data_IF_384022747980
#
_entry.id   IF_384022747980
#
_cell.length_a   1.000
_cell.length_b   1.000
_cell.length_c   1.000
_cell.angle_alpha   90.00
_cell.angle_beta   90.00
_cell.angle_gamma   90.00
#
_symmetry.space_group_name_H-M   'P 1'
#
loop_
_entity.id
_entity.type
_entity.pdbx_description
1 polymer ?
#
# COMPACT_ATOMS: atom_id res chain seq x y z
N UNK A 1 -15.47 15.65 6.69
CA UNK A 1 -14.35 15.22 5.66
C UNK A 1 -14.50 13.22 5.80
N UNK A 2 -15.53 12.86 6.07
CA UNK A 2 -15.75 11.62 6.51
C UNK A 2 -15.67 10.46 5.93
N UNK A 3 -15.55 10.45 4.48
CA UNK A 3 -15.21 9.27 3.50
C UNK A 3 -13.74 9.37 2.86
N UNK A 4 -13.19 10.07 2.79
CA UNK A 4 -11.07 10.48 2.46
C UNK A 4 -10.51 9.22 2.75
N UNK A 5 -9.74 8.80 1.56
CA UNK A 5 -9.06 7.82 1.94
C UNK A 5 -7.70 8.12 2.19
N UNK A 6 -6.95 7.45 2.85
CA UNK A 6 -5.26 8.28 3.51
C UNK A 6 -4.18 6.94 2.69
N UNK A 7 -3.55 7.62 2.20
CA UNK A 7 -2.42 6.41 1.94
C UNK A 7 -1.12 6.52 3.30
N UNK A 8 -1.31 5.50 3.88
CA UNK A 8 -0.38 5.52 5.32
C UNK A 8 0.56 3.96 5.65
N UNK A 9 0.17 3.27 5.07
CA UNK A 9 1.60 2.58 5.27
C UNK A 9 2.56 2.18 3.60
N UNK A 10 1.79 2.22 2.33
CA UNK A 10 2.42 1.96 1.29
C UNK A 10 2.27 3.17 -0.15
N UNK A 11 3.35 3.56 -0.72
CA UNK A 11 3.59 3.85 -1.31
C UNK A 11 3.07 3.72 -2.78
N UNK A 12 1.88 3.27 -2.80
CA UNK A 12 1.26 2.37 -3.48
C UNK A 12 0.19 3.04 -4.35
N UNK A 13 0.10 3.03 -5.67
CA UNK A 13 -1.39 3.27 -6.40
C UNK A 13 -2.56 2.92 -5.70
N UNK A 14 -3.37 3.18 -5.50
CA UNK A 14 -4.90 3.27 -4.39
C UNK A 14 -5.44 1.89 -4.34
N UNK A 15 -5.69 1.60 -6.05
CA UNK A 15 -6.32 0.23 -6.19
C UNK A 15 -5.45 -0.74 -5.89
N UNK A 16 -4.13 -1.21 -5.36
CA UNK A 16 -2.94 -1.96 -5.21
C UNK A 16 -2.81 -2.17 -3.58
N UNK A 17 -3.52 -1.12 -2.24
CA UNK A 17 -2.87 -1.22 -1.47
C UNK A 17 -3.48 -2.48 -0.33
N UNK A 18 -4.73 -2.28 -0.86
CA UNK A 18 -5.15 -4.56 0.10
C UNK A 18 -4.15 -5.13 -0.85
N UNK A 19 -4.05 -5.19 -1.94
CA UNK A 19 -3.09 -6.41 -2.36
C UNK A 19 -1.82 -6.60 -1.91
N UNK A 20 -1.22 -4.95 -1.76
CA UNK A 20 0.11 -4.78 -0.96
C UNK A 20 0.19 -5.94 0.41
N UNK A 21 -1.08 -4.99 1.38
CA UNK A 21 -0.80 -5.80 2.38
C UNK A 21 -1.66 -7.39 2.80
N UNK A 22 -2.06 -8.02 1.83
CA UNK A 22 -2.55 -9.24 1.06
C UNK A 22 -1.23 -9.80 0.95
N UNK A 23 -0.11 -9.01 0.33
CA UNK A 23 1.71 -9.62 0.43
C UNK A 23 2.19 -9.81 1.07
N UNK A 24 1.95 -8.59 2.00
CA UNK A 24 2.47 -8.77 3.30
C UNK A 24 3.03 -9.89 4.46
N UNK A 25 1.19 -10.22 4.33
CA UNK A 25 0.74 -10.81 5.37
C UNK A 25 1.57 -12.19 4.77
N UNK A 26 1.37 -12.73 3.34
CA UNK A 26 1.27 -14.06 3.09
C UNK A 26 3.29 -13.99 3.24
N UNK A 27 3.95 -12.91 3.09
CA UNK A 27 5.56 -13.19 2.81
C UNK A 27 6.31 -14.07 3.58
N UNK A 28 5.82 -13.85 4.99
CA UNK A 28 6.54 -15.26 6.03
C UNK A 28 5.67 -16.52 5.62
N UNK A 29 5.27 -16.58 5.02
CA UNK A 29 4.81 -18.77 4.12
C UNK A 29 5.69 -18.42 3.09
N UNK A 30 5.70 -17.04 2.16
CA UNK A 30 6.77 -17.65 0.98
C UNK A 30 8.10 -17.38 0.86
N UNK A 31 8.35 -16.33 1.71
CA UNK A 31 9.89 -15.90 1.15
C UNK A 31 11.21 -16.96 1.15
N UNK A 32 10.58 -18.23 1.60
CA UNK A 32 11.87 -19.02 1.81
C UNK A 32 11.44 -20.25 0.46
N UNK A 33 10.08 -19.83 -0.32
CA UNK A 33 10.04 -21.10 -1.04
C UNK A 33 9.51 -20.74 -2.64
N UNK A 34 10.17 -18.93 -2.96
CA UNK A 34 9.66 -18.63 -4.21
C UNK A 34 9.76 -19.12 -5.31
N UNK A 35 11.20 -20.03 -5.39
CA UNK A 35 11.72 -20.89 -6.54
C UNK A 35 10.65 -21.84 -6.65
N UNK A 36 9.44 -21.99 -5.71
CA UNK A 36 8.84 -23.28 -5.61
C UNK A 36 7.53 -22.93 -5.73
N UNK A 37 7.64 -21.47 -5.85
CA UNK A 37 6.11 -21.23 -6.56
C UNK A 37 5.71 -21.61 -7.72
N UNK A 38 4.37 -21.69 -8.87
CA UNK A 38 4.05 -21.56 -9.84
C UNK A 38 2.97 -21.35 -10.26
N UNK A 39 2.38 -20.82 -9.42
CA UNK A 39 1.40 -19.82 -10.06
C UNK A 39 0.76 -18.80 -8.89
N UNK A 40 0.60 -17.35 -8.87
CA UNK A 40 -0.22 -16.47 -7.69
C UNK A 40 -1.48 -15.97 -8.77
N UNK A 41 -2.59 -16.28 -7.71
CA UNK A 41 -3.90 -15.95 -8.27
C UNK A 41 -4.08 -14.83 -7.49
N UNK A 42 -4.07 -13.52 -8.01
CA UNK A 42 -4.83 -12.37 -7.25
C UNK A 42 -6.13 -11.89 -8.05
N UNK A 43 -7.03 -11.98 -7.07
CA UNK A 43 -8.60 -11.42 -7.40
C UNK A 43 -8.88 -10.50 -6.88
N UNK A 44 -9.56 -9.46 -7.65
CA UNK A 44 -9.58 -8.19 -7.44
C UNK A 44 -10.62 -7.42 -8.57
N UNK A 45 -11.13 -5.77 -8.37
CA UNK A 45 -12.51 -5.39 -8.90
C UNK A 45 -11.70 -4.85 -10.33
N UNK A 46 -12.87 -4.74 -11.14
CA UNK A 46 -12.35 -3.97 -12.64
C UNK A 46 -11.43 -2.67 -12.56
N UNK A 47 -11.48 -1.83 -11.67
CA UNK A 47 -10.85 -0.70 -11.84
C UNK A 47 -9.53 -0.67 -11.56
N UNK A 48 -8.76 -1.53 -10.86
CA UNK A 48 -7.51 -2.82 -10.83
C UNK A 48 -7.17 -2.38 -11.83
N UNK A 49 -7.60 -3.76 -12.70
CA UNK A 49 -7.72 -4.28 -13.76
C UNK A 49 -7.38 -3.44 -14.99
N UNK A 50 -7.97 -2.51 -15.02
CA UNK A 50 -8.03 -1.45 -16.41
C UNK A 50 -7.45 -0.36 -16.05
N UNK A 51 -6.63 0.21 -14.71
CA UNK A 51 -5.63 1.39 -14.45
C UNK A 51 -3.96 0.78 -14.09
N UNK A 52 -4.39 -0.40 -13.61
CA UNK A 52 -2.64 -0.89 -13.13
C UNK A 52 -2.32 -2.43 -12.90
N UNK A 53 -2.91 -2.91 -14.05
CA UNK A 53 -2.84 -4.32 -14.11
C UNK A 53 -1.89 -4.29 -15.76
N UNK A 54 -0.77 -4.58 -15.36
CA UNK A 54 0.63 -4.51 -16.26
C UNK A 54 1.52 -5.56 -16.53
N UNK A 55 1.53 -6.18 -17.94
CA UNK A 55 2.32 -7.13 -18.27
C UNK A 55 3.44 -6.86 -19.25
N UNK A 56 4.23 -7.44 -18.93
CA UNK A 56 5.60 -7.07 -19.75
C UNK A 56 6.67 -6.11 -18.84
N UNK A 57 7.71 -5.53 -20.18
CA UNK A 57 8.41 -4.97 -19.49
C UNK A 57 8.27 -3.22 -18.49
N UNK A 58 8.69 -2.96 -17.13
CA UNK A 58 8.45 -2.06 -16.90
C UNK A 58 9.77 -1.00 -16.90
N UNK A 59 9.33 0.21 -17.72
CA UNK A 59 10.80 1.08 -18.32
C UNK A 59 11.18 2.13 -17.25
N UNK A 60 10.54 2.27 -16.25
CA UNK A 60 10.79 3.48 -15.32
C UNK A 60 10.23 3.33 -14.16
N UNK A 61 10.28 4.11 -12.64
CA UNK A 61 9.38 4.07 -11.87
C UNK A 61 7.81 4.46 -11.57
N UNK A 62 7.87 5.20 -12.20
CA UNK A 62 6.34 5.59 -12.77
C UNK A 62 5.07 4.10 -13.64
N UNK A 63 6.10 3.38 -14.00
CA UNK A 63 5.43 2.18 -14.54
C UNK A 63 5.01 1.17 -13.83
N UNK A 64 6.56 0.83 -12.46
CA UNK A 64 6.24 0.17 -11.26
C UNK A 64 5.33 0.61 -10.11
N UNK A 65 4.95 1.79 -9.60
CA UNK A 65 3.79 1.98 -8.93
C UNK A 65 2.20 2.03 -9.65
N UNK A 66 2.42 1.81 -10.81
CA UNK A 66 1.21 1.41 -11.46
C UNK A 66 1.39 0.28 -12.16
N UNK A 67 1.46 -0.66 -11.58
CA UNK A 67 1.65 -2.26 -11.66
C UNK A 67 1.51 -2.84 -10.67
N UNK A 68 0.09 -3.41 -10.95
CA UNK A 68 -0.47 -4.59 -9.45
C UNK A 68 0.78 -5.67 -9.28
N UNK A 69 0.92 -6.20 -10.34
CA UNK A 69 1.88 -7.23 -10.33
C UNK A 69 3.10 -6.90 -9.93
N UNK A 70 3.64 -6.62 -10.00
CA UNK A 70 5.22 -5.18 -9.28
C UNK A 70 4.98 -4.87 -7.83
N UNK A 71 3.89 -4.73 -7.53
CA UNK A 71 3.14 -4.30 -6.09
C UNK A 71 2.60 -5.41 -5.32
N UNK A 72 2.45 -6.51 -5.91
CA UNK A 72 2.25 -7.43 -5.57
C UNK A 72 3.91 -7.85 -5.16
N UNK A 73 4.57 -8.49 -6.36
CA UNK A 73 5.45 -9.29 -6.07
C UNK A 73 6.94 -8.47 -5.29
N UNK A 74 7.16 -7.41 -5.16
CA UNK A 74 7.92 -6.84 -3.90
C UNK A 74 7.00 -7.44 -2.36
N UNK A 75 6.41 -6.85 -1.89
CA UNK A 75 6.56 -7.70 -0.68
C UNK A 75 6.00 -8.62 -0.30
N UNK A 76 6.07 -9.95 -1.32
CA UNK A 76 6.10 -11.22 -1.34
C UNK A 76 7.46 -11.83 -0.86
N UNK A 77 8.48 -10.65 -1.76
CA UNK A 77 9.81 -11.19 -1.53
C UNK A 77 10.42 -10.60 -0.65
N UNK A 78 9.93 -9.43 0.00
CA UNK A 78 10.81 -8.70 0.89
C UNK A 78 9.96 -8.30 2.22
N UNK A 79 8.69 -8.22 2.61
CA UNK A 79 8.08 -7.86 3.44
C UNK A 79 7.61 -6.65 3.36
N UNK A 80 7.66 -5.74 2.63
CA UNK A 80 7.61 -4.49 2.44
C UNK A 80 7.71 -3.73 1.37
N UNK A 81 7.04 -2.73 1.11
CA UNK A 81 6.94 -1.85 -0.22
C UNK A 81 7.60 -0.07 0.26
N UNK A 82 8.46 0.32 0.12
CA UNK A 82 8.81 1.43 -0.10
C UNK A 82 9.23 2.39 -1.24
N UNK A 83 9.25 3.48 -1.11
CA UNK A 83 9.72 4.59 -2.64
C UNK A 83 10.63 3.69 -3.43
N UNK A 84 12.07 3.59 -2.80
CA UNK A 84 12.90 3.07 -2.87
C UNK A 84 13.14 1.81 -4.05
N UNK A 85 11.99 0.92 -3.83
CA UNK A 85 11.82 -0.66 -4.36
C UNK A 85 11.02 -0.11 -5.63
N UNK A 86 10.85 1.16 -6.16
CA UNK A 86 10.28 1.49 -7.64
C UNK A 86 11.61 1.92 -8.39
N UNK A 87 12.83 1.99 -7.52
CA UNK A 87 13.79 2.65 -8.34
C UNK A 87 14.48 1.69 -9.37
N UNK A 88 15.29 2.07 -10.72
CA UNK A 88 15.95 1.63 -11.62
C UNK A 88 16.48 0.39 -11.18
N UNK A 89 17.62 0.65 -10.21
CA UNK A 89 18.32 0.24 -9.76
C UNK A 89 18.09 -1.05 -8.74
N UNK A 90 17.29 -0.56 -7.95
CA UNK A 90 16.69 -2.16 -7.18
C UNK A 90 15.83 -3.00 -7.95
N UNK A 91 15.20 -2.75 -8.86
CA UNK A 91 14.46 -3.42 -9.96
C UNK A 91 15.46 -4.47 -10.91
N UNK A 92 16.25 -3.87 -11.02
CA UNK A 92 17.33 -4.44 -12.15
C UNK A 92 18.14 -5.39 -11.70
N UNK A 93 18.86 -4.81 -9.86
CA UNK A 93 18.97 -5.66 -8.72
C UNK A 93 18.47 -7.37 -8.11
N UNK A 94 17.44 -7.42 -9.16
CA UNK A 94 15.75 -8.41 -8.42
C UNK A 94 15.26 -9.31 -9.29
N UNK A 95 16.12 -9.81 -10.24
CA UNK A 95 15.24 -10.65 -10.99
C UNK A 95 13.88 -11.81 -11.10
N UNK A 96 13.91 -11.88 -9.13
CA UNK A 96 13.12 -12.70 -8.74
C UNK A 96 11.61 -11.95 -8.86
N UNK A 97 12.10 -10.52 -9.11
CA UNK A 97 10.17 -9.31 -9.22
C UNK A 97 9.77 -10.21 -10.87
N UNK A 98 10.63 -10.19 -11.44
CA UNK A 98 9.98 -10.75 -12.93
C UNK A 98 9.24 -11.98 -13.16
N UNK A 99 9.54 -12.36 -12.48
CA UNK A 99 9.70 -14.12 -12.69
C UNK A 99 8.17 -14.19 -11.56
N UNK A 100 8.05 -13.86 -10.38
CA UNK A 100 6.79 -13.88 -9.50
C UNK A 100 5.39 -13.10 -10.76
N UNK A 101 6.29 -11.79 -11.45
CA UNK A 101 5.21 -11.45 -11.54
C UNK A 101 4.73 -12.13 -13.42
N UNK A 102 5.11 -13.05 -13.85
CA UNK A 102 4.80 -13.94 -15.33
C UNK A 102 4.28 -14.87 -14.62
N UNK A 103 3.61 -14.85 -13.32
CA UNK A 103 3.20 -16.38 -12.44
C UNK A 103 1.95 -15.57 -12.04
N UNK A 104 1.72 -14.88 -12.32
CA UNK A 104 0.39 -13.79 -11.68
C UNK A 104 -0.67 -13.83 -12.05
N UNK A 105 -1.60 -14.31 -12.57
CA UNK A 105 -2.92 -14.65 -12.64
C UNK A 105 -4.07 -13.69 -12.01
N UNK A 106 -4.46 -12.59 -13.05
CA UNK A 106 -5.74 -11.26 -12.48
C UNK A 106 -6.89 -11.85 -12.89
N UNK A 107 -7.83 -11.74 -11.49
CA UNK A 107 -8.84 -12.67 -11.79
C UNK A 107 -10.24 -11.35 -11.54
N UNK A 108 -10.85 -11.14 -12.06
CA UNK A 108 -12.15 -10.01 -11.58
C UNK A 108 -13.05 -10.98 -10.75
N UNK A 109 -13.39 -10.21 -9.54
CA UNK A 109 -14.88 -10.81 -8.88
C UNK A 109 -15.67 -9.37 -8.74
N UNK A 110 -16.86 -9.59 -9.53
CA UNK A 110 -18.32 -8.73 -9.49
C UNK A 110 -18.59 -8.41 -8.38
N UNK A 111 -18.66 -8.70 -7.30
CA UNK A 111 -18.66 -8.67 -6.31
C UNK A 111 -18.10 -7.54 -6.01
N UNK A 112 -16.73 -7.82 -6.12
CA UNK A 112 -15.41 -6.49 -5.68
C UNK A 112 -15.43 -5.13 -6.55
N UNK A 113 -16.30 -5.65 -7.51
CA UNK A 113 -15.92 -4.16 -9.59
C UNK A 113 -17.89 -3.40 -8.34
N UNK A 114 -18.95 -3.99 -7.58
CA UNK A 114 -19.83 -3.90 -7.59
C UNK A 114 -19.78 -3.07 -5.59
N UNK A 115 -19.44 -3.68 -4.94
CA UNK A 115 -18.84 -3.16 -3.95
C UNK A 115 -17.66 -1.75 -3.79
N UNK A 116 -16.97 -1.55 -4.42
CA UNK A 116 -15.94 -0.02 -4.99
C UNK A 116 -16.98 0.73 -5.66
N UNK A 117 -18.06 0.84 -6.00
CA UNK A 117 -19.15 1.77 -6.50
C UNK A 117 -20.48 1.86 -5.34
N UNK A 118 -20.18 1.39 -4.87
CA UNK A 118 -21.38 0.99 -3.66
C UNK A 118 -21.06 2.40 -2.76
N UNK A 119 -22.15 3.47 -2.66
CA UNK A 119 -21.71 4.30 -1.83
C UNK A 119 -21.85 4.67 -0.41
N UNK A 120 -21.84 3.15 0.02
CA UNK A 120 -21.93 2.79 1.75
C UNK A 120 -20.53 1.53 2.03
N UNK A 121 -20.21 1.04 1.19
CA UNK A 121 -19.04 0.63 0.94
C UNK A 121 -17.65 1.15 0.60
N UNK A 122 -17.16 1.36 -0.45
CA UNK A 122 -16.72 1.82 -1.65
C UNK A 122 -15.41 1.37 -0.69
N UNK A 123 -15.46 -0.20 -1.17
CA UNK A 123 -13.88 -1.30 -0.95
C UNK A 123 -12.99 -1.13 -2.15
N UNK A 124 -12.18 -1.03 -1.64
CA UNK A 124 -10.50 -1.57 -2.56
C UNK A 124 -10.25 -3.05 -2.65
N UNK A 125 -11.08 -4.08 -2.84
CA UNK A 125 -10.60 -5.31 -2.34
C UNK A 125 -9.98 -5.68 -3.38
N UNK A 126 -8.94 -6.91 -2.81
CA UNK A 126 -8.03 -7.61 -3.38
C UNK A 126 -7.76 -8.58 -2.47
N UNK A 127 -7.76 -10.12 -3.20
CA UNK A 127 -7.66 -11.34 -2.75
C UNK A 127 -6.16 -12.07 -3.09
N UNK A 128 -5.40 -12.51 -2.44
CA UNK A 128 -4.09 -13.16 -2.96
C UNK A 128 -3.93 -14.64 -2.52
N UNK A 129 -3.61 -15.53 -3.52
CA UNK A 129 -2.92 -17.20 -3.17
C UNK A 129 -2.19 -17.52 -3.68
N UNK A 130 -1.17 -18.10 -2.92
CA UNK A 130 0.14 -18.45 -3.69
C UNK A 130 -0.29 -20.37 -3.44
N UNK A 131 0.24 -20.39 -5.00
CA UNK A 131 0.17 -22.32 -5.87
C UNK A 131 1.82 -22.62 -5.72
N UNK A 132 1.82 -23.87 -5.16
CA UNK A 132 3.19 -24.28 -5.51
C UNK A 132 3.50 -25.48 -6.41
N UNK A 133 4.41 -25.87 -6.64
CA UNK A 133 4.56 -27.01 -7.95
C UNK A 133 4.63 -28.74 -6.90
N UNK A 134 4.90 -28.15 -5.45
CA UNK A 134 3.91 -29.74 -5.02
C UNK A 134 2.47 -29.56 -4.45
N UNK A 135 2.08 -28.77 -5.54
CA UNK A 135 0.61 -29.28 -5.59
C UNK A 135 -0.06 -28.48 -4.24
N UNK A 136 0.92 -27.62 -3.28
CA UNK A 136 0.00 -27.02 -2.02
C UNK A 136 -0.14 -25.73 -2.77
N UNK A 137 -0.84 -25.47 -1.52
CA UNK A 137 -1.02 -23.70 -1.42
C UNK A 137 -1.43 -22.77 -0.36
N UNK A 138 -1.08 -21.57 -0.39
CA UNK A 138 -1.54 -21.07 0.65
C UNK A 138 -3.03 -20.43 1.49
N UNK A 139 -3.37 -20.37 2.46
CA UNK A 139 -4.80 -19.98 2.10
C UNK A 139 -4.80 -18.20 1.52
N UNK A 140 -6.00 -18.04 1.19
CA UNK A 140 -6.60 -17.33 0.26
C UNK A 140 -6.46 -15.38 1.16
N UNK A 141 -5.52 -15.20 0.95
CA UNK A 141 -5.37 -13.94 2.45
C UNK A 141 -6.31 -12.77 1.54
N UNK A 142 -7.20 -12.33 1.96
CA UNK A 142 -8.39 -11.36 1.45
C UNK A 142 -8.44 -10.06 2.43
N UNK A 143 -8.50 -9.03 1.25
CA UNK A 143 -8.88 -7.45 2.17
C UNK A 143 -9.16 -6.40 1.74
N UNK A 144 -10.63 -6.17 2.24
CA UNK A 144 -11.78 -5.90 1.43
C UNK A 144 -11.41 -4.13 1.40
N UNK A 145 -11.31 -3.63 2.62
CA UNK A 145 -10.74 -2.31 3.03
C UNK A 145 -8.62 -2.31 3.28
N UNK A 146 -8.43 -1.02 2.54
CA UNK A 146 -7.14 -0.78 2.57
C UNK A 146 -7.19 -0.31 4.23
N UNK A 147 -6.25 0.03 5.22
CA UNK A 147 -6.10 0.71 6.59
C UNK A 147 -6.26 2.27 6.58
N UNK A 148 -6.24 2.73 5.25
CA UNK A 148 -6.95 4.38 4.97
C UNK A 148 -7.76 4.31 4.97
N UNK A 149 -8.54 3.72 4.66
CA UNK A 149 -10.53 3.79 4.95
C UNK A 149 -11.14 4.13 6.38
N UNK A 150 -11.97 4.85 5.84
CA UNK A 150 -13.16 4.88 6.64
C UNK A 150 -13.41 3.90 7.83
N UNK A 151 -13.35 2.82 7.33
CA UNK A 151 -14.23 1.71 8.32
C UNK A 151 -12.72 0.80 8.96
N UNK A 152 -11.72 1.70 8.95
CA UNK A 152 -10.72 1.09 9.45
C UNK A 152 -9.59 2.01 10.60
N UNK A 153 -10.46 3.22 10.63
CA UNK A 153 -10.01 4.56 11.50
C UNK A 153 -8.97 4.55 12.35
N UNK A 154 -9.61 3.48 13.14
CA UNK A 154 -9.22 2.89 14.74
C UNK A 154 -7.67 2.51 14.89
N UNK A 155 -7.42 1.73 13.09
CA UNK A 155 -6.32 1.27 13.13
C UNK A 155 -5.37 1.91 12.43
N UNK A 156 -5.96 2.63 11.19
CA UNK A 156 -5.49 3.58 10.48
C UNK A 156 -4.77 4.97 11.04
N UNK A 157 -5.13 5.30 12.34
CA UNK A 157 -5.12 6.63 12.87
C UNK A 157 -3.74 6.61 13.25
N UNK A 158 -3.59 5.93 14.04
CA UNK A 158 -2.00 5.69 14.47
C UNK A 158 -0.95 5.62 13.91
N UNK A 159 -1.48 4.96 12.82
CA UNK A 159 -0.26 4.85 11.50
C UNK A 159 -0.24 6.55 10.59
N UNK A 160 -1.18 6.99 10.85
CA UNK A 160 -1.26 7.78 10.08
C UNK A 160 0.08 9.34 10.89
N UNK A 161 -0.22 9.29 12.39
CA UNK A 161 -0.13 10.09 13.39
C UNK A 161 1.69 9.58 13.44
N UNK A 162 1.73 8.51 12.93
CA UNK A 162 3.67 7.64 12.84
C UNK A 162 4.20 8.35 11.85
N UNK A 163 3.52 8.28 10.65
CA UNK A 163 4.13 8.53 9.25
C UNK A 163 3.88 10.12 9.55
N UNK A 164 3.06 10.86 10.14
CA UNK A 164 3.04 12.51 9.75
C UNK A 164 4.33 12.94 10.83
N UNK A 165 4.62 12.36 12.07
CA UNK A 165 5.84 12.43 12.89
C UNK A 165 7.53 12.09 12.32
N UNK A 166 6.97 11.24 11.24
CA UNK A 166 8.46 10.60 10.78
C UNK A 166 8.43 11.55 9.79
N UNK A 167 7.53 12.05 8.93
CA UNK A 167 7.92 12.76 7.80
C UNK A 167 8.56 14.43 8.20
N UNK A 168 7.86 14.95 10.08
CA UNK A 168 8.75 15.89 10.71
C UNK A 168 10.18 16.15 10.60
N UNK A 169 10.27 14.89 11.13
CA UNK A 169 12.25 14.50 11.29
C UNK A 169 12.42 14.29 10.24
N UNK A 170 12.35 14.59 9.43
CA UNK A 170 13.11 14.83 7.55
C UNK A 170 13.49 16.27 7.32
N UNK A 171 12.71 17.12 8.08
CA UNK A 171 13.14 18.09 7.77
C UNK A 171 13.45 19.48 8.69
N UNK A 172 12.57 19.38 10.25
CA UNK A 172 12.98 19.32 11.45
C UNK A 172 13.63 19.34 12.52
N UNK A 173 14.14 19.87 13.35
CA UNK A 173 15.05 19.58 14.60
C UNK A 173 13.57 18.79 15.42
N UNK A 174 14.09 18.01 16.22
CA UNK A 174 13.10 17.46 17.15
C UNK A 174 12.51 17.70 18.28
N UNK A 175 12.82 19.02 18.80
CA UNK A 175 12.07 19.63 19.78
C UNK A 175 10.88 20.74 18.55
N UNK A 176 11.17 20.96 17.57
CA UNK A 176 10.03 21.45 16.21
C UNK A 176 9.42 20.75 16.17
N UNK A 177 9.74 19.73 15.58
CA UNK A 177 8.75 18.20 15.35
C UNK A 177 7.93 17.89 16.34
N UNK A 178 8.35 17.80 18.14
CA UNK A 178 6.96 17.88 18.87
C UNK A 178 6.33 18.22 19.18
N UNK A 179 6.91 19.88 19.54
CA UNK A 179 5.64 21.13 19.26
C UNK A 179 4.72 20.86 17.98
N UNK A 180 4.96 21.11 17.36
CA UNK A 180 4.36 20.15 16.00
C UNK A 180 3.20 19.61 15.72
N UNK A 181 3.55 18.32 16.60
CA UNK A 181 2.80 17.52 16.56
C UNK A 181 2.14 17.19 17.51
N UNK A 182 2.30 17.99 18.71
CA UNK A 182 1.71 18.31 19.87
C UNK A 182 0.10 19.12 19.80
N UNK A 183 0.49 20.00 18.90
CA UNK A 183 -0.67 21.11 18.62
C UNK A 183 -1.16 20.30 17.99
N UNK A 184 -1.02 19.61 16.33
CA UNK A 184 -1.95 19.18 15.86
C UNK A 184 -2.87 17.76 16.24
N UNK A 185 -2.05 17.48 17.28
CA UNK A 185 -2.91 16.43 18.08
C UNK A 185 -4.06 16.82 18.87
N UNK A 186 -4.02 18.03 19.25
CA UNK A 186 -4.83 19.15 20.24
C UNK A 186 -5.96 19.74 19.16
N UNK A 187 -6.95 18.88 19.12
CA UNK A 187 -8.07 19.19 18.02
C UNK A 187 -8.77 20.56 18.82
N UNK A 188 -8.84 21.19 19.55
CA UNK A 188 -9.17 22.43 20.60
C UNK A 188 -7.76 23.67 20.50
N UNK A 189 -7.09 23.29 20.74
CA UNK A 189 -5.92 24.06 20.51
C UNK A 189 -5.68 24.74 19.04
N UNK A 190 -5.47 23.40 18.08
CA UNK A 190 -4.61 23.73 17.04
C UNK A 190 -5.99 24.81 16.02
N UNK A 191 -7.83 24.39 16.54
CA UNK A 191 -8.65 25.34 15.70
C UNK A 191 -8.75 26.99 16.46
N UNK A 192 -8.10 26.86 17.65
CA UNK A 192 -8.21 28.45 18.26
C UNK A 192 -6.65 29.33 17.71
N UNK A 193 -5.64 28.55 17.03
CA UNK A 193 -4.35 28.63 16.68
C UNK A 193 -4.71 29.47 15.35
N UNK A 194 -4.19 30.59 15.26
CA UNK A 194 -4.56 31.34 14.16
C UNK A 194 -3.16 30.92 12.84
N UNK A 195 -3.82 31.23 11.25
CA UNK A 195 -3.14 30.58 10.58
C UNK A 195 -1.86 31.17 10.48
N UNK A 196 -1.56 32.68 10.59
CA UNK A 196 0.09 32.61 10.70
C UNK A 196 0.58 32.43 11.81
N UNK A 197 0.28 31.88 12.95
CA UNK A 197 1.69 31.34 14.12
C UNK A 197 1.30 29.85 13.85
N UNK A 198 0.09 29.27 13.18
CA UNK A 198 0.52 27.79 12.78
C UNK A 198 1.50 27.85 11.51
N UNK A 199 1.28 28.70 10.27
CA UNK A 199 2.49 28.56 9.25
C UNK A 199 4.17 29.01 10.45
N UNK A 200 3.75 30.01 10.74
CA UNK A 200 5.63 30.31 11.29
C UNK A 200 5.90 29.29 12.18
N UNK A 201 4.99 28.11 12.50
CA UNK A 201 5.65 27.05 13.72
C UNK A 201 6.07 25.90 12.47
N UNK A 202 6.17 26.15 11.27
CA UNK A 202 6.08 25.15 10.07
C UNK A 202 7.59 25.85 9.41
N UNK A 203 7.61 26.87 9.78
CA UNK A 203 9.50 27.63 8.63
C UNK A 203 10.11 27.25 9.78
N UNK A 204 11.61 26.80 8.69
CA UNK A 204 12.97 26.70 9.42
C UNK A 204 13.56 27.97 10.02
N UNK A 205 14.20 28.70 11.17
CA UNK A 205 15.08 29.37 11.36
C UNK A 205 16.39 29.00 10.99
#
# INVERSE_FOLDING_TARGET
MENVLFKISFPAEFHSQTAVEAAVTLHSEVKDKLSEIERIEVTTHESAIRIISKVGELANPADRDHCLQYMIAVPLIHGDLIAEHYEDSFHKGDARIDELRSKMTIIEDERYSKEYLDSDKRSIANAIQVFFKDGSSTQKVKVEYPIGHRRRRAEGIPVLEQKFLSNLRTRYPEAQCQAIYELCKDQTKLEQTSVNEFMQSLVIN
#
